data_IF_899594217789
#
_entry.id   IF_899594217789
#
_cell.length_a   1.000
_cell.length_b   1.000
_cell.length_c   1.000
_cell.angle_alpha   90.00
_cell.angle_beta   90.00
_cell.angle_gamma   90.00
#
_symmetry.space_group_name_H-M   'P 1'
#
loop_
_entity.id
_entity.type
_entity.pdbx_description
1 polymer ?
#
# COMPACT_ATOMS: atom_id res chain seq x y z
N UNK A 1 27.40 15.35 49.65
CA UNK A 1 25.66 14.38 49.70
C UNK A 1 25.09 14.46 48.44
N UNK A 2 24.45 13.29 48.04
CA UNK A 2 24.38 12.54 47.09
C UNK A 2 22.99 12.91 46.72
N UNK A 3 23.11 13.80 45.19
CA UNK A 3 21.97 13.24 44.18
C UNK A 3 22.19 12.35 43.38
N UNK A 4 21.18 11.18 43.74
CA UNK A 4 21.24 10.11 43.40
C UNK A 4 19.93 9.84 43.35
N UNK A 5 19.23 9.33 42.61
CA UNK A 5 17.30 8.65 42.92
C UNK A 5 16.29 9.09 42.23
N UNK A 6 16.46 9.59 41.30
CA UNK A 6 14.97 9.41 40.57
C UNK A 6 15.62 7.86 39.81
N UNK A 7 15.01 7.28 40.22
CA UNK A 7 15.17 5.77 39.05
C UNK A 7 14.00 5.78 38.78
N UNK A 8 14.25 5.28 37.54
CA UNK A 8 12.65 5.26 36.08
C UNK A 8 11.88 4.21 37.35
N UNK A 9 10.66 4.22 37.38
CA UNK A 9 9.48 3.56 37.74
C UNK A 9 9.36 3.07 36.24
N UNK A 10 9.50 1.55 35.80
CA UNK A 10 8.46 1.11 34.90
C UNK A 10 7.16 1.38 34.69
N UNK A 11 6.97 2.34 33.74
CA UNK A 11 5.11 2.73 34.15
C UNK A 11 4.87 1.38 34.17
N UNK A 12 3.51 1.38 34.61
CA UNK A 12 2.87 -0.05 34.71
C UNK A 12 2.01 -0.34 33.87
N UNK A 13 2.36 -1.41 33.35
CA UNK A 13 1.71 -1.53 31.52
C UNK A 13 0.63 -2.86 32.27
N UNK A 14 0.13 -2.88 32.98
CA UNK A 14 -0.53 -4.26 33.45
C UNK A 14 -1.74 -4.14 32.79
N UNK A 15 -2.82 -2.90 33.41
CA UNK A 15 -3.83 -2.85 32.86
C UNK A 15 -3.93 -2.91 30.99
N UNK A 16 -2.86 -2.44 29.96
CA UNK A 16 -2.92 -2.55 28.73
C UNK A 16 -2.52 -4.10 28.28
N UNK A 17 -1.62 -4.94 29.02
CA UNK A 17 -1.59 -6.02 28.59
C UNK A 17 -2.95 -6.79 29.05
N UNK A 18 -3.83 -6.55 30.25
CA UNK A 18 -4.51 -7.29 30.47
C UNK A 18 -5.90 -7.20 29.34
N UNK A 19 -5.86 -5.82 29.16
CA UNK A 19 -6.78 -5.37 27.74
C UNK A 19 -6.26 -6.12 26.85
N UNK A 20 -5.17 -6.22 25.77
CA UNK A 20 -4.79 -7.33 25.14
C UNK A 20 -4.71 -8.58 25.15
N UNK A 21 -4.51 -9.33 26.34
CA UNK A 21 -5.02 -10.45 26.45
C UNK A 21 -7.03 -11.06 26.62
N UNK A 22 -7.27 -10.17 27.02
CA UNK A 22 -8.66 -9.73 26.64
C UNK A 22 -9.62 -9.48 25.45
N UNK A 23 -9.44 -9.01 24.89
CA UNK A 23 -9.85 -8.91 23.41
C UNK A 23 -8.81 -10.42 22.85
N UNK A 24 -7.42 -10.85 22.59
CA UNK A 24 -7.31 -11.97 22.22
C UNK A 24 -8.03 -13.07 22.14
N UNK A 25 -8.61 -13.00 23.84
CA UNK A 25 -9.27 -13.98 24.48
C UNK A 25 -10.66 -14.27 23.63
N UNK A 26 -11.44 -12.79 23.39
CA UNK A 26 -12.63 -12.48 22.89
C UNK A 26 -12.48 -12.95 20.90
N UNK A 27 -10.96 -12.79 20.27
CA UNK A 27 -11.17 -12.97 18.77
C UNK A 27 -11.12 -14.29 18.78
N UNK A 28 -10.07 -15.12 19.69
CA UNK A 28 -10.09 -16.75 19.32
C UNK A 28 -11.78 -17.23 19.55
N UNK A 29 -11.86 -16.73 20.37
CA UNK A 29 -13.07 -17.73 20.84
C UNK A 29 -14.54 -17.51 19.25
N UNK A 30 -14.65 -16.34 18.82
CA UNK A 30 -15.04 -16.05 16.97
C UNK A 30 -14.78 -17.23 16.49
N UNK A 31 -13.46 -16.95 16.06
CA UNK A 31 -12.69 -17.94 15.00
C UNK A 31 -13.22 -19.36 15.29
N UNK A 32 -13.21 -20.24 16.54
CA UNK A 32 -14.12 -21.39 16.71
C UNK A 32 -15.09 -21.56 16.61
N UNK A 33 -15.96 -20.33 16.75
CA UNK A 33 -17.54 -20.55 16.77
C UNK A 33 -18.08 -20.48 14.80
N UNK A 34 -17.20 -19.47 14.30
CA UNK A 34 -17.48 -19.88 12.58
C UNK A 34 -16.77 -21.64 12.09
N UNK A 35 -16.33 -21.89 12.49
CA UNK A 35 -15.32 -22.88 11.72
C UNK A 35 -16.20 -24.62 12.55
N UNK A 36 -17.49 -24.31 13.46
CA UNK A 36 -18.19 -25.59 13.81
C UNK A 36 -19.83 -25.36 13.33
N UNK A 37 -19.82 -24.07 12.26
CA UNK A 37 -21.69 -23.75 11.54
C UNK A 37 -21.45 -24.89 10.67
N UNK A 38 -20.97 -25.64 10.36
CA UNK A 38 -20.83 -26.36 8.69
C UNK A 38 -21.94 -27.50 8.81
N UNK A 39 -22.44 -27.71 10.05
CA UNK A 39 -23.87 -29.08 10.60
C UNK A 39 -25.40 -28.37 10.82
N UNK A 40 -26.05 -28.20 10.20
CA UNK A 40 -27.23 -29.06 10.80
C UNK A 40 -28.14 -28.30 12.06
N UNK A 41 -29.11 -27.25 11.72
CA UNK A 41 -30.61 -27.51 12.12
C UNK A 41 -30.68 -27.60 13.78
N UNK A 42 -31.67 -26.46 14.30
CA UNK A 42 -32.77 -27.15 15.58
C UNK A 42 -32.45 -26.39 16.82
N UNK A 43 -33.04 -25.75 17.56
CA UNK A 43 -33.25 -25.24 18.82
C UNK A 43 -32.83 -25.84 19.69
N UNK A 44 -31.72 -24.25 20.20
CA UNK A 44 -31.72 -24.49 21.82
C UNK A 44 -31.66 -22.68 22.11
N UNK A 45 -32.54 -22.43 23.37
CA UNK A 45 -31.77 -20.93 23.76
C UNK A 45 -30.81 -20.15 23.39
N UNK A 46 -31.54 -18.86 22.83
CA UNK A 46 -30.81 -17.73 22.97
C UNK A 46 -30.05 -16.96 24.23
N UNK A 47 -28.61 -17.54 24.41
CA UNK A 47 -28.52 -16.62 24.73
C UNK A 47 -26.92 -16.15 24.32
N UNK A 48 -27.39 -14.91 24.20
CA UNK A 48 -26.51 -13.36 23.53
C UNK A 48 -24.91 -13.67 24.14
N UNK A 49 -24.21 -14.28 23.15
CA UNK A 49 -22.59 -14.27 23.46
C UNK A 49 -22.37 -13.02 23.62
N UNK A 50 -21.80 -12.29 24.51
CA UNK A 50 -21.24 -10.75 25.04
C UNK A 50 -20.18 -10.72 24.27
N UNK A 51 -19.57 -11.53 22.93
CA UNK A 51 -18.49 -11.95 23.37
C UNK A 51 -17.62 -11.54 21.77
N UNK A 52 -18.34 -10.64 20.56
CA UNK A 52 -17.60 -10.29 19.73
C UNK A 52 -16.95 -8.93 20.04
N UNK A 53 -15.84 -8.55 19.22
CA UNK A 53 -15.45 -7.81 19.07
C UNK A 53 -16.85 -6.24 19.31
N UNK A 54 -16.67 -5.98 20.25
CA UNK A 54 -17.31 -4.34 19.93
C UNK A 54 -16.65 -3.09 19.25
N UNK A 55 -16.88 -1.68 19.30
CA UNK A 55 -16.85 -0.47 18.68
C UNK A 55 -15.50 -0.29 19.77
N UNK A 56 -16.24 -0.37 21.13
CA UNK A 56 -15.64 0.17 22.40
C UNK A 56 -14.15 -0.32 22.56
N UNK A 57 -14.11 -1.90 22.40
CA UNK A 57 -12.83 -2.73 22.14
C UNK A 57 -11.91 -2.05 21.21
N UNK A 58 -12.33 -1.91 19.81
CA UNK A 58 -11.63 -1.12 18.94
C UNK A 58 -11.33 0.49 19.06
N UNK A 59 -12.28 1.18 19.83
CA UNK A 59 -11.51 2.46 20.30
C UNK A 59 -10.65 2.20 21.45
N UNK A 60 -10.64 1.39 22.14
CA UNK A 60 -9.36 1.21 23.57
C UNK A 60 -8.26 1.17 22.73
N UNK A 61 -8.05 -0.20 21.35
CA UNK A 61 -6.89 -0.57 20.97
C UNK A 61 -6.37 0.32 20.26
N UNK A 62 -7.34 1.35 19.45
CA UNK A 62 -6.86 2.64 18.81
C UNK A 62 -6.11 3.69 19.77
N UNK A 63 -6.83 3.62 21.16
CA UNK A 63 -6.26 4.57 21.77
C UNK A 63 -4.50 4.22 22.36
N UNK A 64 -4.58 2.96 22.26
CA UNK A 64 -3.34 1.81 22.61
C UNK A 64 -2.45 2.22 21.33
N UNK A 65 -2.59 2.46 20.33
CA UNK A 65 -1.96 2.87 18.64
C UNK A 65 -1.57 3.80 18.87
N UNK A 66 -2.14 5.03 19.33
CA UNK A 66 -1.88 6.53 19.78
C UNK A 66 -0.95 6.75 20.76
N UNK A 67 -1.20 6.08 21.74
CA UNK A 67 -0.04 6.62 22.68
C UNK A 67 1.04 6.27 22.82
N UNK A 68 2.09 7.19 21.75
CA UNK A 68 3.21 7.36 21.79
C UNK A 68 3.94 8.13 22.99
N UNK A 69 3.66 8.63 23.79
CA UNK A 69 4.10 8.98 25.02
C UNK A 69 4.47 7.89 26.03
N UNK A 70 3.46 7.26 26.50
CA UNK A 70 3.30 6.33 27.49
C UNK A 70 3.44 4.44 27.03
N UNK A 71 3.38 4.28 25.48
CA UNK A 71 2.75 3.29 25.50
C UNK A 71 4.31 2.71 24.80
N UNK A 72 4.83 1.74 24.96
CA UNK A 72 6.18 0.88 24.30
C UNK A 72 6.13 0.50 22.62
N UNK A 73 6.69 0.69 21.88
CA UNK A 73 6.82 0.32 20.56
C UNK A 73 5.73 -1.20 20.32
N UNK A 74 6.66 -1.82 20.81
CA UNK A 74 5.97 -3.11 21.08
C UNK A 74 4.09 -3.28 21.51
N UNK A 75 3.85 -2.65 22.01
CA UNK A 75 2.13 -2.87 22.73
C UNK A 75 1.49 -1.98 21.34
N UNK A 76 1.98 -1.13 21.18
CA UNK A 76 1.17 -0.20 20.15
C UNK A 76 1.20 -1.40 18.62
N UNK A 77 2.73 -1.79 18.60
CA UNK A 77 2.61 -3.01 17.54
C UNK A 77 1.17 -4.14 17.85
N UNK A 78 1.58 -4.32 18.84
CA UNK A 78 0.32 -5.73 19.31
C UNK A 78 -0.98 -4.89 19.06
N UNK A 79 -1.38 -4.04 19.59
CA UNK A 79 -2.81 -3.17 19.86
C UNK A 79 -3.17 -3.04 18.21
N UNK A 80 -2.11 -2.14 17.09
CA UNK A 80 -2.77 -2.64 15.59
C UNK A 80 -2.50 -3.39 15.16
N UNK A 81 -1.99 -4.84 15.55
CA UNK A 81 -2.62 -6.37 14.95
C UNK A 81 -4.14 -6.55 15.67
N UNK A 82 -4.53 -6.44 16.59
CA UNK A 82 -5.35 -6.86 17.25
C UNK A 82 -6.68 -5.89 16.38
N UNK A 83 -6.30 -4.25 16.32
CA UNK A 83 -7.17 -3.94 16.02
C UNK A 83 -7.59 -4.14 14.23
N UNK A 84 -6.41 -4.59 13.55
CA UNK A 84 -6.78 -4.86 12.52
C UNK A 84 -7.82 -6.30 12.27
N UNK A 85 -7.60 -6.97 13.50
CA UNK A 85 -8.45 -8.48 12.97
C UNK A 85 -10.10 -7.75 13.53
N UNK A 86 -10.52 -6.48 14.37
CA UNK A 86 -11.34 -6.39 14.54
C UNK A 86 -12.12 -5.84 13.73
N UNK A 87 -11.48 -4.93 12.78
CA UNK A 87 -12.20 -3.90 11.69
C UNK A 87 -12.31 -5.32 10.90
N UNK A 88 -12.01 -6.62 10.20
CA UNK A 88 -12.57 -7.82 9.50
C UNK A 88 -13.44 -8.09 10.50
N UNK A 89 -13.51 -8.45 11.40
CA UNK A 89 -14.60 -9.05 12.23
C UNK A 89 -15.93 -8.19 12.21
N UNK A 90 -15.61 -6.61 12.11
CA UNK A 90 -16.64 -5.90 12.28
C UNK A 90 -17.03 -5.25 10.50
N UNK A 91 -16.59 -5.83 10.02
CA UNK A 91 -16.68 -5.26 8.47
C UNK A 91 -17.08 -3.89 8.09
N UNK A 92 -15.93 -2.99 8.95
CA UNK A 92 -16.22 -1.18 9.24
C UNK A 92 -15.02 -0.85 9.46
N UNK A 93 -14.37 0.15 8.50
CA UNK A 93 -13.20 1.10 8.72
C UNK A 93 -13.72 2.00 9.57
N UNK A 94 -14.32 2.22 10.08
CA UNK A 94 -14.92 3.31 11.00
C UNK A 94 -13.60 3.47 11.86
N UNK A 95 -12.94 2.31 12.75
CA UNK A 95 -12.48 2.49 13.97
C UNK A 95 -10.91 2.89 13.49
N UNK A 96 -10.28 2.68 12.19
CA UNK A 96 -9.04 3.31 11.91
C UNK A 96 -9.10 4.20 11.12
N UNK A 97 -10.26 5.20 10.56
CA UNK A 97 -10.22 6.44 9.88
C UNK A 97 -10.02 7.08 10.63
N UNK A 98 -9.30 8.22 9.97
CA UNK A 98 -9.18 9.44 10.49
C UNK A 98 -9.65 11.09 10.15
N UNK A 99 -10.38 11.68 11.25
CA UNK A 99 -11.12 12.67 10.21
C UNK A 99 -10.23 14.08 10.56
N UNK A 100 -10.80 15.21 9.85
CA UNK A 100 -10.35 16.54 9.68
C UNK A 100 -9.67 16.93 10.93
N UNK A 101 -10.93 16.82 11.76
CA UNK A 101 -10.07 17.06 13.56
C UNK A 101 -9.05 16.32 14.42
N UNK A 102 -9.23 15.35 13.60
CA UNK A 102 -8.13 14.32 14.75
C UNK A 102 -6.51 14.46 13.90
N UNK A 103 -6.74 15.44 12.85
CA UNK A 103 -4.64 15.30 11.85
C UNK A 103 -3.79 15.18 12.90
N UNK A 104 -3.51 14.86 14.19
CA UNK A 104 -2.98 14.63 15.49
C UNK A 104 -2.52 13.68 15.62
N UNK A 105 -3.59 12.02 15.40
CA UNK A 105 -3.83 11.34 15.48
C UNK A 105 -2.84 10.92 14.46
N UNK A 106 -3.10 11.32 12.91
CA UNK A 106 -2.38 10.74 11.70
C UNK A 106 -0.74 10.95 12.21
N UNK A 107 -0.52 12.28 12.54
CA UNK A 107 0.55 12.56 13.00
C UNK A 107 1.44 11.29 14.12
N UNK A 108 0.64 10.93 14.82
CA UNK A 108 1.12 9.61 15.86
C UNK A 108 1.51 8.57 14.83
N UNK A 109 -0.04 8.48 13.97
CA UNK A 109 0.86 7.15 13.07
C UNK A 109 1.97 7.41 12.39
N UNK A 110 2.14 8.41 11.76
CA UNK A 110 3.33 9.15 10.93
C UNK A 110 5.02 8.80 12.17
N UNK A 111 4.86 9.39 12.98
CA UNK A 111 5.48 9.39 14.05
C UNK A 111 6.15 7.59 14.64
N UNK A 112 5.20 7.35 14.86
CA UNK A 112 5.30 6.01 15.36
C UNK A 112 5.86 4.67 14.22
N UNK A 113 5.57 5.43 12.93
CA UNK A 113 6.07 4.59 11.44
C UNK A 113 7.58 4.92 11.46
N UNK A 114 7.83 6.12 12.00
CA UNK A 114 9.14 6.06 11.78
C UNK A 114 10.19 5.79 12.88
N UNK A 115 9.75 5.77 14.21
CA UNK A 115 9.94 4.59 15.28
C UNK A 115 10.29 2.70 14.43
N UNK A 116 9.06 2.17 14.53
CA UNK A 116 9.02 1.68 14.05
C UNK A 116 9.93 1.08 12.90
N UNK A 117 10.23 2.03 12.05
CA UNK A 117 11.16 1.69 10.72
C UNK A 117 12.87 1.98 11.04
N UNK A 118 12.88 2.30 13.07
CA UNK A 118 14.29 2.52 13.29
C UNK A 118 14.43 1.66 13.89
N UNK A 119 13.42 1.66 14.91
CA UNK A 119 13.79 0.28 15.97
C UNK A 119 13.32 -1.29 15.75
N UNK A 120 13.15 -1.71 14.78
CA UNK A 120 12.32 -3.19 14.36
C UNK A 120 13.73 -3.72 13.07
N UNK A 121 14.34 -4.59 13.15
CA UNK A 121 15.01 -5.14 12.23
C UNK A 121 14.31 -5.88 10.83
N UNK A 122 14.62 -5.99 9.80
CA UNK A 122 13.28 -6.29 9.20
C UNK A 122 14.27 -7.75 8.50
N UNK A 123 15.31 -8.26 9.05
CA UNK A 123 16.20 -9.34 8.91
C UNK A 123 16.36 -10.35 9.83
N UNK A 124 15.30 -9.52 10.94
CA UNK A 124 15.02 -11.09 12.14
C UNK A 124 13.47 -11.43 11.69
N UNK A 125 13.08 -12.54 12.29
CA UNK A 125 12.37 -13.29 11.48
C UNK A 125 10.77 -12.23 12.45
N UNK A 126 11.07 -12.55 13.58
CA UNK A 126 9.85 -11.82 14.53
C UNK A 126 9.64 -10.29 14.60
N UNK A 127 10.99 -9.88 14.14
CA UNK A 127 10.62 -8.24 13.62
C UNK A 127 10.10 -7.91 12.66
N UNK A 128 10.47 -8.53 11.72
CA UNK A 128 10.31 -8.59 10.19
C UNK A 128 8.28 -8.89 10.38
N UNK A 129 8.28 -10.21 11.38
CA UNK A 129 6.67 -10.30 11.52
C UNK A 129 5.59 -9.03 12.04
N UNK A 130 6.68 -8.35 12.95
CA UNK A 130 5.71 -7.32 13.46
C UNK A 130 6.13 -5.62 12.76
N UNK A 131 7.06 -5.61 12.14
CA UNK A 131 7.11 -4.31 10.72
C UNK A 131 6.01 -4.99 9.69
N UNK A 132 5.89 -6.27 9.44
CA UNK A 132 4.56 -6.38 8.43
C UNK A 132 3.04 -5.94 9.35
N UNK A 133 2.96 -6.36 10.39
CA UNK A 133 1.59 -6.54 10.98
C UNK A 133 1.37 -4.65 10.95
N UNK A 134 2.38 -3.87 11.74
CA UNK A 134 2.49 -2.47 11.47
C UNK A 134 2.06 -1.82 9.97
N UNK A 135 2.49 -2.23 9.06
CA UNK A 135 2.18 -1.73 7.68
C UNK A 135 1.13 -2.19 7.10
N UNK A 136 0.79 -3.07 7.27
CA UNK A 136 -0.89 -3.57 7.13
C UNK A 136 -1.70 -2.76 8.02
N UNK A 137 -1.63 -2.66 9.21
CA UNK A 137 -2.09 -1.48 9.87
C UNK A 137 -1.93 0.12 9.26
N UNK A 138 -0.97 0.04 8.80
CA UNK A 138 -0.76 1.61 8.15
C UNK A 138 -1.71 2.10 6.53
N UNK A 139 -1.53 0.86 5.92
CA UNK A 139 -2.25 0.41 4.96
C UNK A 139 -3.74 0.82 5.07
N UNK A 140 -4.55 0.34 6.27
CA UNK A 140 -5.71 0.54 6.32
C UNK A 140 -6.31 1.65 6.62
N UNK A 141 -5.26 2.38 8.06
CA UNK A 141 -5.32 3.82 8.10
C UNK A 141 -5.50 4.33 6.77
N UNK A 142 -4.39 4.54 5.45
CA UNK A 142 -4.65 5.04 4.44
C UNK A 142 -6.06 4.93 3.67
N UNK A 143 -5.84 3.14 3.27
CA UNK A 143 -7.19 3.25 3.25
C UNK A 143 -8.45 3.93 3.15
N UNK A 144 -8.61 3.90 4.85
CA UNK A 144 -9.93 4.27 5.18
C UNK A 144 -9.59 5.91 5.48
N UNK A 145 -8.60 6.42 5.22
CA UNK A 145 -8.75 8.20 5.53
C UNK A 145 -8.61 9.06 4.27
N UNK A 146 -9.32 9.73 4.27
CA UNK A 146 -9.38 10.60 3.23
C UNK A 146 -8.07 11.42 2.37
N UNK A 147 -7.83 11.85 1.95
CA UNK A 147 -6.67 12.26 1.30
C UNK A 147 -6.98 13.89 1.77
N UNK A 148 -7.76 14.78 1.97
CA UNK A 148 -7.67 16.09 2.19
C UNK A 148 -7.09 16.32 3.71
N UNK A 149 -7.33 14.84 4.28
CA UNK A 149 -6.85 14.66 6.06
C UNK A 149 -5.38 14.55 5.69
N UNK A 150 -5.12 13.46 4.87
CA UNK A 150 -3.98 13.02 4.95
C UNK A 150 -2.69 14.08 4.72
N UNK A 151 -3.35 15.29 3.63
CA UNK A 151 -2.48 16.19 2.98
C UNK A 151 -2.19 17.43 4.45
N UNK A 152 -3.06 17.25 5.55
CA UNK A 152 -2.37 17.97 6.63
C UNK A 152 -0.76 17.35 6.82
N UNK A 153 -0.46 16.23 6.71
CA UNK A 153 0.88 15.71 7.42
C UNK A 153 1.78 15.71 6.15
N UNK A 154 1.38 15.69 5.21
CA UNK A 154 2.81 16.55 3.95
C UNK A 154 2.79 17.61 4.37
N UNK A 155 1.85 18.52 5.05
CA UNK A 155 3.08 20.02 5.59
C UNK A 155 4.07 19.44 6.20
N UNK A 156 3.98 18.82 7.13
CA UNK A 156 4.98 18.39 8.54
C UNK A 156 6.16 18.32 7.93
N UNK A 157 7.05 18.42 6.63
CA UNK A 157 8.02 18.47 5.42
C UNK A 157 9.10 17.77 6.07
N UNK A 158 10.20 17.88 6.95
CA UNK A 158 11.49 16.81 7.57
C UNK A 158 10.56 15.68 7.92
N UNK A 159 9.26 15.49 9.00
CA UNK A 159 9.05 14.01 9.30
C UNK A 159 8.52 12.84 8.44
N UNK A 160 7.84 13.51 7.62
CA UNK A 160 6.85 13.18 6.75
C UNK A 160 7.83 12.60 5.56
N UNK A 161 8.68 13.24 4.89
CA UNK A 161 9.88 12.84 4.14
C UNK A 161 10.57 11.76 4.55
N UNK A 162 11.08 12.17 6.15
CA UNK A 162 11.52 11.31 6.46
C UNK A 162 11.00 10.00 6.79
N UNK A 163 10.13 9.84 6.96
CA UNK A 163 9.16 8.56 7.17
C UNK A 163 9.48 7.59 5.79
N UNK A 164 9.11 8.44 4.60
CA UNK A 164 9.26 7.99 3.30
C UNK A 164 10.61 7.43 2.95
N UNK A 165 11.61 8.21 3.20
CA UNK A 165 12.93 8.33 3.06
C UNK A 165 13.21 6.57 3.35
N UNK A 166 12.76 6.04 5.22
CA UNK A 166 13.01 4.84 5.57
C UNK A 166 12.12 3.91 4.58
N UNK A 167 11.05 4.24 4.54
CA UNK A 167 10.46 3.20 3.73
C UNK A 167 11.13 2.85 2.25
N UNK A 168 11.65 3.33 1.74
CA UNK A 168 12.32 3.28 0.77
C UNK A 168 13.45 2.21 0.66
N UNK A 169 13.98 3.15 1.83
CA UNK A 169 15.56 2.20 2.62
C UNK A 169 15.31 0.37 3.17
N UNK A 170 14.25 0.69 3.13
CA UNK A 170 13.73 -0.26 4.19
C UNK A 170 13.39 -1.86 2.47
N UNK A 171 13.10 -1.31 1.57
CA UNK A 171 13.28 -2.20 0.58
C UNK A 171 14.85 -2.59 0.42
N UNK A 172 15.78 -2.24 0.86
CA UNK A 172 17.43 -2.87 0.82
C UNK A 172 17.58 -4.06 1.25
N UNK A 173 16.68 -3.57 2.54
CA UNK A 173 16.83 -4.92 3.51
C UNK A 173 15.96 -5.57 4.53
N UNK A 174 15.35 -6.40 3.40
CA UNK A 174 13.59 -7.10 4.43
C UNK A 174 13.18 -8.21 3.76
N UNK A 175 12.44 -8.98 4.21
CA UNK A 175 11.77 -9.94 3.49
C UNK A 175 10.70 -9.85 3.05
N UNK A 176 10.58 -10.55 1.95
CA UNK A 176 9.10 -10.55 0.58
C UNK A 176 8.39 -9.49 0.96
N UNK A 177 7.91 -10.47 2.22
CA UNK A 177 6.32 -9.88 2.94
C UNK A 177 6.35 -7.99 3.16
N UNK A 178 7.49 -7.96 3.62
CA UNK A 178 7.56 -6.63 4.51
C UNK A 178 7.86 -6.00 3.14
N UNK A 179 8.80 -6.50 2.35
CA UNK A 179 8.91 -5.58 1.08
C UNK A 179 7.98 -5.05 0.10
N UNK A 180 6.53 -6.13 -0.16
CA UNK A 180 5.44 -5.91 -0.58
C UNK A 180 4.54 -4.62 0.28
N UNK A 181 4.29 -5.34 1.52
CA UNK A 181 3.98 -3.79 2.41
C UNK A 181 4.12 -2.61 2.34
N UNK A 182 5.50 -2.60 2.28
CA UNK A 182 6.01 -1.12 2.31
C UNK A 182 5.49 -0.37 1.17
N UNK A 183 5.90 -1.57 0.09
CA UNK A 183 5.40 -0.88 -1.61
C UNK A 183 4.07 -0.30 -1.49
N UNK A 184 3.11 -0.95 -0.80
CA UNK A 184 1.70 -0.58 -1.04
C UNK A 184 1.80 0.17 -0.37
N UNK A 185 2.39 0.83 1.00
CA UNK A 185 1.80 1.55 1.88
C UNK A 185 2.58 3.26 0.96
N UNK A 186 4.11 3.23 -0.11
CA UNK A 186 3.98 4.31 -0.91
C UNK A 186 3.40 4.11 -1.76
N UNK A 187 2.75 3.48 -2.54
CA UNK A 187 1.85 3.91 -3.52
C UNK A 187 0.42 4.53 -2.85
N UNK A 188 0.10 4.05 -1.64
CA UNK A 188 -0.99 4.82 -1.08
C UNK A 188 -1.02 6.45 -0.39
N UNK A 189 0.50 6.33 0.09
CA UNK A 189 0.97 7.81 0.30
C UNK A 189 0.81 8.79 -0.92
N UNK A 190 1.51 8.26 -2.37
CA UNK A 190 1.45 8.79 -3.61
C UNK A 190 0.20 9.37 -3.65
N UNK A 191 -0.81 8.20 -3.93
CA UNK A 191 -1.95 8.51 -4.37
C UNK A 191 -2.43 9.97 -3.52
N UNK A 192 -2.46 9.70 -2.09
CA UNK A 192 -3.04 10.90 -1.35
C UNK A 192 -2.04 11.94 -2.20
N UNK A 193 -0.92 11.58 -1.88
CA UNK A 193 -0.04 13.18 -2.40
C UNK A 193 -0.41 13.98 -3.68
N UNK A 194 -0.94 13.13 -4.75
CA UNK A 194 -1.59 13.73 -6.21
C UNK A 194 -2.40 14.02 -5.69
N UNK A 195 -3.85 13.36 -5.35
CA UNK A 195 -5.34 13.92 -5.13
C UNK A 195 -5.63 15.33 -3.96
N UNK A 196 -3.88 14.90 -3.38
CA UNK A 196 -3.78 16.46 -2.64
C UNK A 196 -3.15 18.06 -3.43
N UNK A 197 -2.48 17.78 -4.71
CA UNK A 197 -1.98 18.36 -5.44
C UNK A 197 -0.62 18.55 -4.63
N UNK A 198 0.10 17.67 -4.49
CA UNK A 198 1.50 17.64 -3.74
C UNK A 198 2.20 16.21 -4.70
N UNK A 199 3.69 16.30 -4.26
CA UNK A 199 4.78 15.30 -4.95
C UNK A 199 6.03 15.40 -3.60
N UNK A 200 5.66 15.08 -2.57
CA UNK A 200 6.68 14.67 -1.86
C UNK A 200 7.71 13.41 -2.21
N UNK A 201 6.87 12.19 -2.45
CA UNK A 201 7.70 10.84 -2.86
C UNK A 201 8.51 10.89 -3.78
N UNK A 202 8.11 11.46 -4.71
CA UNK A 202 8.83 11.58 -6.23
C UNK A 202 9.68 12.88 -6.40
N UNK A 203 9.11 14.24 -6.32
CA UNK A 203 9.21 15.27 -6.13
C UNK A 203 10.22 15.81 -5.79
N UNK A 204 10.42 15.01 -4.25
CA UNK A 204 11.34 15.47 -3.34
C UNK A 204 12.28 14.39 -2.67
N UNK A 205 11.67 13.42 -2.72
CA UNK A 205 12.36 12.26 -1.36
C UNK A 205 13.04 11.42 -2.74
N UNK A 206 12.48 11.00 -4.15
CA UNK A 206 13.65 10.33 -4.91
C UNK A 206 14.90 11.15 -5.49
N UNK A 207 14.19 12.50 -5.51
CA UNK A 207 15.39 13.19 -6.02
C UNK A 207 16.67 13.26 -5.08
N UNK A 208 16.48 13.41 -3.91
CA UNK A 208 17.62 13.72 -2.90
C UNK A 208 17.82 12.61 -2.01
N UNK A 209 17.52 11.71 -2.54
CA UNK A 209 18.12 10.02 -1.80
C UNK A 209 19.07 9.57 -2.30
N UNK A 210 19.86 8.79 -2.01
CA UNK A 210 21.02 7.99 -2.48
C UNK A 210 21.30 6.50 -2.29
N UNK A 211 20.52 6.20 -1.17
CA UNK A 211 20.45 4.55 -1.14
C UNK A 211 18.58 4.28 -1.03
N UNK A 212 18.50 2.96 -1.17
CA UNK A 212 17.34 2.27 -1.29
C UNK A 212 16.68 2.45 -2.06
N UNK A 213 16.74 3.61 -2.99
CA UNK A 213 16.04 3.67 -3.77
C UNK A 213 15.99 2.98 -5.87
N UNK A 214 16.98 2.00 -5.51
CA UNK A 214 17.63 1.39 -6.91
C UNK A 214 16.73 0.17 -6.68
N UNK A 215 15.85 -0.03 -5.35
CA UNK A 215 14.96 -1.68 -4.96
C UNK A 215 13.25 -1.00 -5.77
N UNK A 216 13.39 -0.06 -5.67
CA UNK A 216 11.88 0.65 -5.69
C UNK A 216 11.31 0.54 -6.84
N UNK A 217 11.96 0.09 -8.37
CA UNK A 217 11.19 -0.33 -9.51
C UNK A 217 11.21 -2.03 -9.90
N UNK A 218 11.85 -2.64 -8.92
CA UNK A 218 11.73 -3.61 -9.06
C UNK A 218 10.68 -4.15 -8.11
N UNK A 219 10.60 -3.37 -6.32
CA UNK A 219 9.46 -3.63 -5.43
C UNK A 219 7.93 -2.80 -6.36
N UNK A 220 7.87 -2.17 -6.76
CA UNK A 220 6.69 -1.80 -7.49
C UNK A 220 6.56 -2.96 -8.61
N UNK A 221 7.33 -3.75 -9.62
CA UNK A 221 7.41 -4.75 -10.25
C UNK A 221 6.48 -6.35 -9.39
N UNK A 222 6.94 -6.20 -8.01
CA UNK A 222 6.87 -7.33 -7.41
C UNK A 222 5.19 -7.24 -7.47
N UNK A 223 4.87 -5.82 -6.82
CA UNK A 223 3.39 -5.51 -6.25
C UNK A 223 2.24 -5.90 -7.60
N UNK A 224 2.94 -5.33 -9.05
CA UNK A 224 1.99 -5.20 -10.20
C UNK A 224 1.82 -6.85 -10.22
N UNK A 225 2.86 -7.46 -10.51
CA UNK A 225 2.89 -9.10 -10.27
C UNK A 225 1.86 -9.77 -9.67
N UNK A 226 2.46 -9.57 -8.38
CA UNK A 226 1.45 -10.35 -7.30
C UNK A 226 0.15 -10.35 -7.40
N UNK A 227 -0.41 -8.91 -8.06
CA UNK A 227 -2.03 -8.71 -8.52
C UNK A 227 -2.79 -9.48 -8.84
N UNK A 228 -2.28 -10.17 -9.96
CA UNK A 228 -2.82 -11.50 -10.60
C UNK A 228 -3.36 -10.63 -12.07
N UNK A 229 -4.35 -11.80 -12.82
CA UNK A 229 -4.95 -11.50 -13.94
C UNK A 229 -6.09 -12.27 -14.11
N UNK A 230 -7.30 -12.08 -13.54
CA UNK A 230 -7.58 -10.71 -13.52
C UNK A 230 -7.17 -10.65 -11.79
N UNK A 231 -7.39 -9.30 -11.38
CA UNK A 231 -7.02 -9.05 -10.47
C UNK A 231 -7.84 -9.01 -9.50
N UNK A 232 -7.94 -9.37 -7.92
CA UNK A 232 -8.70 -9.41 -7.12
C UNK A 232 -9.51 -8.14 -6.71
N UNK A 233 -10.71 -7.83 -6.14
CA UNK A 233 -11.22 -6.67 -6.01
C UNK A 233 -10.54 -6.02 -5.14
N UNK A 234 -10.46 -6.31 -4.05
CA UNK A 234 -9.93 -6.01 -2.61
C UNK A 234 -8.17 -5.65 -3.05
N UNK A 235 -7.85 -5.96 -3.90
CA UNK A 235 -6.20 -5.48 -4.55
C UNK A 235 -5.84 -4.67 -5.77
N UNK A 236 -7.23 -4.10 -6.14
CA UNK A 236 -7.35 -2.79 -7.04
C UNK A 236 -6.59 -1.62 -7.00
N UNK A 237 -7.18 -1.36 -5.77
CA UNK A 237 -6.49 -0.31 -5.19
C UNK A 237 -5.29 0.16 -5.23
N UNK A 238 -4.46 -1.52 -4.55
CA UNK A 238 -2.48 -1.55 -4.75
C UNK A 238 -2.62 -1.73 -6.05
N UNK A 239 -2.94 -2.44 -7.01
CA UNK A 239 -2.12 -2.69 -8.31
C UNK A 239 -2.46 -0.93 -8.99
N UNK A 240 -3.39 -0.49 -9.10
CA UNK A 240 -3.68 0.89 -9.42
C UNK A 240 -2.79 1.93 -9.02
N UNK A 241 -2.68 2.32 -7.72
CA UNK A 241 -1.72 3.28 -7.32
C UNK A 241 -0.45 2.86 -7.67
N UNK A 242 0.10 1.26 -7.45
CA UNK A 242 1.31 1.30 -8.23
C UNK A 242 1.55 1.13 -9.36
N UNK A 243 0.60 0.90 -10.69
CA UNK A 243 0.81 1.46 -11.66
C UNK A 243 0.89 2.75 -12.00
N UNK A 244 0.32 3.58 -10.69
CA UNK A 244 0.53 5.27 -11.11
C UNK A 244 1.67 5.99 -10.75
N UNK A 245 2.28 5.08 -9.53
CA UNK A 245 3.05 5.57 -8.95
C UNK A 245 4.54 5.56 -10.21
N UNK A 246 4.31 4.23 -10.75
CA UNK A 246 5.57 4.09 -11.49
C UNK A 246 5.56 4.40 -12.59
N UNK A 247 4.12 5.07 -13.23
CA UNK A 247 3.60 6.61 -14.23
C UNK A 247 4.83 7.76 -14.17
N UNK A 248 4.53 8.33 -12.42
CA UNK A 248 4.95 9.14 -12.12
C UNK A 248 6.25 9.05 -12.58
N UNK A 249 7.14 8.23 -11.78
CA UNK A 249 8.16 8.28 -11.73
C UNK A 249 8.91 8.08 -12.97
N UNK A 250 8.23 7.38 -13.78
CA UNK A 250 9.19 7.78 -15.37
C UNK A 250 8.73 8.81 -16.09
N UNK A 251 7.48 9.61 -15.33
CA UNK A 251 7.68 10.87 -16.16
C UNK A 251 8.50 12.00 -15.18
N UNK A 252 8.95 11.75 -14.43
CA UNK A 252 9.65 12.98 -13.81
C UNK A 252 11.54 12.19 -14.29
N UNK A 253 12.08 13.28 -15.22
CA UNK A 253 13.60 12.74 -15.36
C UNK A 253 14.62 12.34 -14.38
N UNK A 254 14.55 12.85 -13.14
CA UNK A 254 15.49 12.45 -12.29
C UNK A 254 14.79 11.29 -11.40
N UNK A 255 13.66 10.94 -11.00
CA UNK A 255 13.25 9.87 -10.48
C UNK A 255 13.25 8.56 -11.52
N UNK A 256 13.28 8.96 -13.17
CA UNK A 256 13.01 8.15 -13.86
C UNK A 256 14.38 7.43 -14.25
N UNK A 257 15.53 8.01 -13.85
CA UNK A 257 17.08 7.47 -14.05
C UNK A 257 17.18 6.64 -12.89
N UNK A 258 15.97 6.24 -11.89
CA UNK A 258 16.54 5.38 -10.95
C UNK A 258 15.68 4.00 -11.22
N UNK A 259 15.70 3.76 -12.41
CA UNK A 259 14.50 2.47 -12.75
C UNK A 259 15.81 1.70 -13.38
N UNK A 260 16.27 0.70 -13.10
CA UNK A 260 17.08 -0.06 -14.17
C UNK A 260 16.20 -0.63 -15.24
N UNK A 261 17.29 -0.63 -16.27
CA UNK A 261 16.48 -0.76 -17.81
C UNK A 261 16.07 -2.26 -17.36
N UNK A 262 16.75 -3.54 -16.91
CA UNK A 262 16.32 -4.79 -16.86
C UNK A 262 14.53 -4.31 -16.07
N UNK A 263 14.26 -3.79 -14.85
CA UNK A 263 13.34 -4.17 -13.97
C UNK A 263 12.16 -3.17 -15.37
N UNK A 264 12.70 -1.81 -15.92
CA UNK A 264 11.75 -1.17 -17.05
C UNK A 264 11.15 -2.10 -18.31
N UNK A 265 12.60 -3.01 -18.51
CA UNK A 265 12.20 -4.67 -19.70
C UNK A 265 10.60 -5.52 -18.92
N UNK A 266 11.35 -5.46 -17.85
CA UNK A 266 10.31 -6.71 -17.47
C UNK A 266 9.00 -5.69 -17.00
N UNK A 267 8.92 -4.21 -16.88
CA UNK A 267 7.55 -3.57 -17.28
C UNK A 267 6.93 -3.74 -18.30
N UNK A 268 7.12 -3.76 -19.87
CA UNK A 268 7.49 -3.85 -21.13
C UNK A 268 6.53 -4.94 -20.99
N UNK A 269 7.59 -6.46 -20.60
CA UNK A 269 6.65 -7.32 -20.42
C UNK A 269 5.16 -7.60 -19.77
N UNK A 270 5.51 -6.78 -18.70
CA UNK A 270 4.08 -6.98 -17.91
C UNK A 270 2.98 -6.33 -18.87
N UNK A 271 3.24 -4.80 -19.27
CA UNK A 271 2.34 -4.32 -20.18
C UNK A 271 1.51 -5.21 -21.30
N UNK A 272 2.34 -5.54 -22.10
CA UNK A 272 2.40 -6.66 -23.28
C UNK A 272 1.49 -7.84 -22.40
N UNK A 273 1.61 -8.64 -21.48
CA UNK A 273 0.98 -9.61 -20.82
C UNK A 273 0.29 -9.01 -20.65
N UNK A 274 -0.66 -8.02 -19.60
CA UNK A 274 -1.42 -7.90 -19.16
C UNK A 274 -2.70 -7.30 -20.08
N UNK A 275 -2.31 -6.48 -20.82
CA UNK A 275 -3.17 -5.73 -22.02
C UNK A 275 -3.79 -7.08 -22.56
N UNK A 276 -3.02 -8.19 -22.90
CA UNK A 276 -3.83 -9.25 -23.93
C UNK A 276 -4.87 -10.53 -23.11
N UNK A 277 -3.89 -10.74 -22.02
CA UNK A 277 -4.81 -11.52 -20.69
C UNK A 277 -6.09 -10.32 -20.28
N UNK A 278 -6.18 -9.59 -19.91
CA UNK A 278 -7.50 -9.00 -19.33
C UNK A 278 -8.34 -9.45 -19.92
N UNK A 279 -9.51 -9.33 -19.28
CA UNK A 279 -10.80 -9.85 -19.87
C UNK A 279 -11.42 -8.08 -20.52
N UNK A 280 -12.10 -7.91 -21.63
CA UNK A 280 -12.18 -6.93 -22.63
C UNK A 280 -13.19 -5.91 -22.00
N UNK A 281 -13.62 -5.76 -20.77
CA UNK A 281 -14.46 -5.08 -19.87
C UNK A 281 -13.82 -4.79 -18.73
N UNK A 282 -12.32 -4.99 -18.56
CA UNK A 282 -11.32 -4.90 -17.49
C UNK A 282 -11.06 -3.38 -17.79
N UNK A 283 -11.15 -2.75 -16.68
CA UNK A 283 -10.61 -1.05 -16.58
C UNK A 283 -9.95 -1.02 -16.11
N UNK A 284 -8.62 -2.05 -15.87
CA UNK A 284 -7.61 -1.92 -15.03
C UNK A 284 -6.20 -1.90 -16.23
N UNK A 285 -7.07 -2.26 -17.98
CA UNK A 285 -6.48 -1.79 -19.35
C UNK A 285 -5.82 -0.27 -19.13
N UNK A 286 -7.02 0.29 -19.01
CA UNK A 286 -6.90 1.73 -19.19
C UNK A 286 -5.17 2.33 -18.23
N UNK A 287 -4.90 1.88 -17.14
CA UNK A 287 -3.74 2.09 -16.07
C UNK A 287 -3.05 1.28 -16.65
N UNK A 288 -2.79 0.32 -17.05
CA UNK A 288 -1.80 -0.17 -17.83
C UNK A 288 -1.73 0.53 -19.49
N UNK A 289 -2.67 1.16 -19.93
CA UNK A 289 -1.85 2.01 -21.24
C UNK A 289 -1.71 3.23 -20.91
N UNK A 290 -1.93 3.75 -19.74
CA UNK A 290 -1.58 5.27 -19.41
C UNK A 290 -0.34 4.87 -19.30
N UNK A 291 0.44 3.60 -18.49
CA UNK A 291 1.54 3.65 -18.09
C UNK A 291 2.81 3.74 -19.38
N UNK A 292 1.82 2.66 -20.41
CA UNK A 292 2.65 2.15 -21.61
C UNK A 292 2.81 3.61 -22.35
N UNK A 293 2.06 4.95 -22.41
CA UNK A 293 2.33 6.36 -22.78
C UNK A 293 2.97 6.66 -22.42
N UNK A 294 3.70 7.00 -20.77
CA UNK A 294 4.24 7.35 -20.02
C UNK A 294 6.26 6.40 -20.01
N UNK A 295 5.64 5.32 -20.71
CA UNK A 295 7.01 4.05 -20.53
C UNK A 295 7.52 4.56 -21.74
N UNK A 296 6.67 5.18 -22.93
CA UNK A 296 7.30 4.99 -24.41
C UNK A 296 7.56 6.71 -24.14
N UNK A 297 7.15 7.79 -23.82
CA UNK A 297 8.10 8.97 -23.23
C UNK A 297 8.88 8.90 -23.04
N UNK A 298 9.03 8.30 -22.25
CA UNK A 298 10.58 8.00 -21.01
C UNK A 298 11.77 8.12 -21.83
N UNK A 299 12.75 8.78 -21.44
CA UNK A 299 13.78 8.46 -22.01
C UNK A 299 14.77 7.28 -21.12
N UNK A 300 14.26 6.63 -20.88
CA UNK A 300 15.07 5.14 -20.07
C UNK A 300 14.45 3.49 -21.29
N UNK A 301 13.13 4.13 -22.08
CA UNK A 301 12.82 2.88 -23.46
C UNK A 301 13.68 3.56 -24.89
N UNK A 302 14.36 4.49 -25.19
CA UNK A 302 14.97 4.61 -25.98
C UNK A 302 16.56 4.28 -25.25
N UNK A 303 17.01 4.41 -23.97
CA UNK A 303 18.58 3.83 -23.70
C UNK A 303 18.31 2.09 -23.14
N UNK A 304 16.44 1.30 -24.06
CA UNK A 304 16.45 0.31 -23.53
C UNK A 304 16.27 -0.71 -25.10
N UNK A 305 16.53 -0.06 -26.01
CA UNK A 305 16.96 0.05 -27.16
C UNK A 305 15.20 -0.20 -27.80
N UNK A 306 14.33 0.56 -27.49
CA UNK A 306 13.10 0.41 -27.40
C UNK A 306 12.98 -1.17 -27.87
N UNK A 307 12.71 -1.73 -26.20
CA UNK A 307 13.15 -3.29 -26.39
C UNK A 307 10.65 -3.37 -26.35
N UNK A 308 10.85 -4.99 -27.47
CA UNK A 308 9.78 -5.08 -27.70
C UNK A 308 8.73 -4.75 -28.25
N UNK A 309 9.53 -3.14 -29.56
CA UNK A 309 8.80 -2.10 -29.78
C UNK A 309 7.39 -2.89 -30.76
N UNK A 310 7.94 -3.62 -31.68
CA UNK A 310 6.59 -4.38 -32.78
C UNK A 310 6.12 -5.25 -32.11
N UNK A 311 5.83 -5.83 -30.82
CA UNK A 311 5.40 -6.61 -29.87
C UNK A 311 4.36 -5.53 -29.51
N UNK A 312 4.44 -4.37 -28.97
CA UNK A 312 4.15 -3.39 -28.44
C UNK A 312 3.07 -2.58 -29.81
N UNK A 313 3.39 -2.52 -30.66
CA UNK A 313 2.32 -2.16 -31.78
C UNK A 313 1.28 -2.96 -32.35
N UNK A 314 1.86 -4.62 -32.21
CA UNK A 314 1.11 -5.68 -32.81
C UNK A 314 0.01 -5.57 -31.71
N UNK A 315 0.34 -5.45 -29.98
CA UNK A 315 -0.95 -5.67 -29.14
C UNK A 315 -1.84 -4.11 -29.34
N UNK A 316 -1.15 -3.23 -29.55
CA UNK A 316 -2.10 -1.89 -29.45
C UNK A 316 -2.85 -2.08 -30.63
N UNK A 317 -2.97 -2.96 -32.23
CA UNK A 317 -3.65 -2.42 -33.22
C UNK A 317 -4.54 -3.78 -32.81
N UNK A 318 -4.28 -4.79 -32.50
CA UNK A 318 -5.06 -5.90 -32.02
C UNK A 318 -5.90 -5.39 -30.89
N UNK A 319 -5.98 -4.77 -29.94
CA UNK A 319 -6.64 -3.90 -28.80
C UNK A 319 -7.74 -3.22 -29.89
N UNK A 320 -7.23 -2.20 -31.00
CA UNK A 320 -8.23 -1.50 -31.51
C UNK A 320 -9.03 -2.34 -32.75
N UNK A 321 -8.61 -3.18 -33.01
CA UNK A 321 -9.37 -3.79 -34.01
C UNK A 321 -10.57 -4.79 -32.92
N UNK A 322 -10.22 -5.43 -32.33
CA UNK A 322 -11.47 -6.31 -31.26
C UNK A 322 -11.98 -5.16 -30.41
N UNK A 323 -11.29 -3.58 -30.06
CA UNK A 323 -12.67 -2.63 -29.74
C UNK A 323 -13.52 -2.04 -30.63
N UNK A 324 -13.48 -2.15 -32.15
CA UNK A 324 -13.90 -1.84 -32.84
C UNK A 324 -15.12 -2.67 -33.46
N UNK A 325 -15.12 -3.82 -33.12
CA UNK A 325 -16.21 -4.42 -33.06
C UNK A 325 -17.59 -3.83 -32.68
N UNK A 326 -18.48 -4.25 -33.50
CA UNK A 326 -19.84 -3.63 -33.25
C UNK A 326 -20.14 -3.94 -31.80
N UNK A 327 -20.07 -5.53 -31.35
CA UNK A 327 -20.15 -6.57 -29.71
C UNK A 327 -19.12 -5.76 -28.97
N UNK A 328 -18.45 -4.81 -29.05
CA UNK A 328 -17.41 -5.33 -27.98
C UNK A 328 -17.72 -4.59 -26.88
N UNK A 329 -17.07 -4.83 -25.67
CA UNK A 329 -17.29 -4.38 -24.14
C UNK A 329 -16.30 -3.55 -23.72
N UNK A 330 -15.13 -3.51 -25.03
CA UNK A 330 -14.19 -3.14 -24.14
C UNK A 330 -14.46 -1.36 -23.69
N UNK A 331 -14.13 -0.88 -22.44
CA UNK A 331 -14.50 0.42 -22.41
C UNK A 331 -13.64 1.05 -23.06
N UNK A 332 -14.89 2.33 -23.49
CA UNK A 332 -14.71 3.52 -24.41
C UNK A 332 -13.15 4.35 -24.17
N UNK A 333 -12.87 4.62 -23.03
CA UNK A 333 -11.55 5.40 -22.85
C UNK A 333 -10.52 4.73 -23.01
N UNK A 334 -10.54 3.15 -22.90
CA UNK A 334 -9.69 2.54 -23.17
C UNK A 334 -9.03 2.69 -24.92
N UNK A 335 -10.21 2.66 -25.25
CA UNK A 335 -9.99 2.41 -26.78
C UNK A 335 -9.49 4.02 -27.32
N UNK A 336 -9.60 5.11 -26.33
CA UNK A 336 -9.76 6.57 -26.73
C UNK A 336 -7.82 6.34 -26.56
N UNK A 337 -7.78 5.54 -25.57
CA UNK A 337 -5.95 5.81 -24.76
C UNK A 337 -5.57 5.26 -26.04
N UNK A 338 -5.51 4.16 -26.12
CA UNK A 338 -5.33 3.11 -27.79
C UNK A 338 -4.83 3.94 -28.72
N UNK A 339 -5.81 4.68 -29.12
CA UNK A 339 -5.89 5.84 -30.42
C UNK A 339 -4.86 6.60 -30.04
N UNK A 340 -4.98 7.35 -29.24
CA UNK A 340 -4.00 8.11 -28.22
C UNK A 340 -2.72 7.80 -28.55
N UNK A 341 -1.87 6.57 -28.13
CA UNK A 341 -1.10 5.91 -28.19
C UNK A 341 -0.71 6.03 -29.46
N UNK A 342 -1.02 5.15 -30.62
CA UNK A 342 -0.92 5.27 -31.60
C UNK A 342 -0.61 5.97 -32.66
N UNK A 343 -1.76 7.29 -32.46
CA UNK A 343 -1.15 8.30 -33.49
C UNK A 343 -0.16 9.01 -33.10
N UNK A 344 0.20 9.03 -31.59
CA UNK A 344 1.65 9.62 -31.16
C UNK A 344 2.82 9.04 -31.28
N UNK A 345 2.83 7.42 -31.43
CA UNK A 345 4.17 6.85 -31.36
C UNK A 345 4.35 6.03 -32.59
N UNK A 346 3.31 5.67 -33.24
CA UNK A 346 3.61 4.68 -34.61
C UNK A 346 4.65 5.51 -34.98
N UNK A 347 5.19 6.16 -35.37
CA UNK A 347 6.11 6.37 -36.40
C UNK A 347 7.82 6.35 -35.29
N UNK A 348 7.36 5.75 -33.79
CA UNK A 348 8.38 5.28 -33.15
C UNK A 348 8.51 3.81 -32.91
N UNK A 349 7.44 3.13 -32.95
CA UNK A 349 6.91 1.48 -33.28
C UNK A 349 7.18 0.88 -33.95
N UNK A 350 6.80 1.72 -35.46
CA UNK A 350 6.88 1.07 -37.02
C UNK A 350 8.50 0.76 -36.99
#
# INVERSE_FOLDING_TARGET
>A
MGLRGLVDSAMDQSENLELLARVERQLRVHRSSDNNNNNSDLNDSLSFSSDSPSRETARELWTLVLDVVFAPLWLRIRAAELLGVCCVVLDDDAPVRITANETHKLRAVVSSTCQALEELKATDAAQAAQLFAWLGFLERVLLATRSDVCAAVFRLGSMYAGMLTKLLRLLSTCSTKVFAAATVCLGLFHAHEKRSGRSVLVGEVLHDMKDGREHLSGALLHVINSCGCPCPEERLVHLWNALQLFSDILADETAAALVFLNDFKVLVDLVIRESTDLPQEDVSRLHYMELLERALDSPVYLQSQMYRKRELLEVLESLLDVGAEEDSVMPKDVMDKIKQILVRYIDLLD
#
